data_IF_695547979524
#
_entry.id   IF_695547979524
#
_cell.length_a   1.000
_cell.length_b   1.000
_cell.length_c   1.000
_cell.angle_alpha   90.00
_cell.angle_beta   90.00
_cell.angle_gamma   90.00
#
_symmetry.space_group_name_H-M   'P 1'
#
loop_
_entity.id
_entity.type
_entity.pdbx_description
1 polymer ?
#
# COMPACT_ATOMS: atom_id res chain seq x y z
N UNK A 1 -9.27 -15.36 -19.98
CA UNK A 1 -10.58 -14.41 -18.37
C UNK A 1 -9.44 -13.53 -18.36
N UNK A 2 -9.96 -12.32 -18.54
CA UNK A 2 -9.24 -11.20 -17.27
C UNK A 2 -9.34 -11.49 -16.36
N UNK A 3 -8.33 -11.06 -15.28
CA UNK A 3 -8.49 -11.50 -13.94
C UNK A 3 -9.15 -10.23 -13.33
N UNK A 4 -10.33 -10.16 -12.88
CA UNK A 4 -10.60 -9.57 -11.70
C UNK A 4 -10.23 -9.60 -10.06
N UNK A 5 -10.52 -8.27 -10.01
CA UNK A 5 -10.44 -8.01 -8.42
C UNK A 5 -10.93 -9.35 -7.47
N UNK A 6 -10.88 -9.81 -6.47
CA UNK A 6 -11.73 -10.67 -5.49
C UNK A 6 -12.46 -9.73 -4.74
N UNK A 7 -13.95 -9.56 -4.93
CA UNK A 7 -14.78 -8.92 -4.04
C UNK A 7 -14.95 -9.15 -2.76
N UNK A 8 -14.45 -8.79 -1.56
CA UNK A 8 -14.62 -8.97 0.01
C UNK A 8 -16.07 -8.53 0.29
N UNK A 9 -16.67 -7.35 0.14
CA UNK A 9 -17.81 -6.42 0.29
C UNK A 9 -18.40 -6.10 -0.91
N UNK A 10 -19.84 -6.03 -1.55
CA UNK A 10 -20.32 -5.99 -2.61
C UNK A 10 -20.63 -4.37 -2.44
N UNK A 11 -20.62 -3.80 -1.02
CA UNK A 11 -21.52 -2.48 -0.94
C UNK A 11 -21.50 -1.92 -0.09
N UNK A 12 -20.59 -0.97 0.67
CA UNK A 12 -19.86 -0.22 -0.46
C UNK A 12 -18.94 -1.32 -0.89
N UNK A 13 -18.17 -1.43 -2.24
CA UNK A 13 -17.22 -2.33 -2.87
C UNK A 13 -16.02 -2.31 -1.60
N UNK A 14 -14.96 -3.50 -1.30
CA UNK A 14 -13.97 -3.63 -1.20
C UNK A 14 -13.53 -4.94 -2.04
N UNK A 15 -12.59 -4.72 -2.52
CA UNK A 15 -12.01 -5.59 -3.22
C UNK A 15 -10.61 -6.03 -3.37
N UNK A 16 -10.04 -6.84 -3.43
CA UNK A 16 -8.61 -6.80 -2.90
C UNK A 16 -7.87 -7.38 -4.24
N UNK A 17 -6.28 -7.15 -4.39
CA UNK A 17 -5.66 -7.58 -5.56
C UNK A 17 -5.73 -9.19 -5.13
N UNK A 18 -5.90 -10.12 -6.43
CA UNK A 18 -5.48 -11.65 -6.19
C UNK A 18 -3.76 -11.66 -6.26
N UNK A 19 -3.44 -12.12 -4.81
CA UNK A 19 -1.95 -12.30 -4.51
C UNK A 19 -1.18 -12.54 -6.07
N UNK A 20 -1.97 -13.76 -6.83
CA UNK A 20 -1.16 -14.13 -8.15
C UNK A 20 -0.99 -13.07 -8.95
N UNK A 21 -2.00 -11.89 -9.22
CA UNK A 21 -1.77 -10.92 -10.28
C UNK A 21 -0.92 -9.87 -9.84
N UNK A 22 0.18 -9.88 -8.47
CA UNK A 22 0.90 -8.94 -8.12
C UNK A 22 2.66 -9.20 -8.60
N UNK A 23 2.63 -10.07 -9.88
CA UNK A 23 4.01 -10.58 -10.60
C UNK A 23 4.57 -9.24 -11.03
N UNK A 24 3.92 -8.16 -11.39
CA UNK A 24 4.81 -6.84 -11.77
C UNK A 24 5.35 -6.12 -10.83
N UNK A 25 6.61 -4.94 -11.20
CA UNK A 25 6.31 -4.20 -10.27
C UNK A 25 5.29 -2.65 -9.92
N UNK A 26 4.50 -2.55 -11.10
CA UNK A 26 3.26 -1.56 -10.85
C UNK A 26 2.09 -2.28 -11.20
N UNK A 27 1.29 -2.34 -10.37
CA UNK A 27 -0.57 -2.69 -10.08
C UNK A 27 -1.25 -2.44 -11.26
N UNK A 28 -1.68 -3.12 -11.89
CA UNK A 28 -2.51 -2.28 -13.44
C UNK A 28 -3.94 -1.51 -12.30
N UNK A 29 -4.25 -0.49 -12.83
CA UNK A 29 -5.48 0.14 -12.31
C UNK A 29 -6.72 -0.54 -12.16
N UNK A 30 -6.84 -1.89 -13.19
CA UNK A 30 -8.25 -2.77 -13.13
C UNK A 30 -8.15 -3.60 -11.76
N UNK A 31 -6.54 -4.17 -10.98
CA UNK A 31 -6.77 -5.23 -10.56
C UNK A 31 -6.20 -4.16 -8.84
N UNK A 32 -5.84 -2.82 -9.35
CA UNK A 32 -5.59 -1.67 -7.82
C UNK A 32 -6.67 -2.55 -6.65
N UNK A 33 -6.36 -2.61 -5.81
CA UNK A 33 -7.36 -2.82 -4.27
C UNK A 33 -7.98 -1.77 -4.35
N UNK A 34 -9.44 -2.06 -3.92
CA UNK A 34 -10.34 -1.17 -3.81
C UNK A 34 -11.24 -1.21 -2.11
N UNK A 35 -10.82 0.21 -1.61
CA UNK A 35 -11.34 0.15 -0.22
C UNK A 35 -12.30 1.69 -0.12
N UNK A 36 -13.61 1.25 0.17
CA UNK A 36 -14.71 2.24 0.33
C UNK A 36 -14.98 2.12 1.36
N UNK A 37 -15.38 3.49 2.79
CA UNK A 37 -15.91 3.37 3.94
C UNK A 37 -17.67 3.20 3.83
N UNK A 38 -17.54 4.42 2.89
CA UNK A 38 -18.98 4.59 2.07
C UNK A 38 -18.73 4.86 0.91
N UNK A 39 -20.24 4.62 0.06
CA UNK A 39 -20.26 4.38 -1.62
C UNK A 39 -19.75 5.86 -2.18
N UNK A 40 -18.92 5.63 -3.58
CA UNK A 40 -18.52 6.20 -4.05
C UNK A 40 -19.69 7.71 -4.31
N UNK A 41 -19.05 8.94 -4.36
CA UNK A 41 -19.86 10.47 -4.35
C UNK A 41 -20.58 9.65 -6.09
N UNK A 42 -21.48 10.23 -6.30
CA UNK A 42 -22.18 10.26 -7.64
C UNK A 42 -20.95 11.32 -8.34
N UNK A 43 -20.92 10.08 -9.77
CA UNK A 43 -19.93 10.83 -10.73
C UNK A 43 -19.65 12.10 -10.77
N UNK A 44 -19.08 13.02 -10.41
CA UNK A 44 -18.53 14.38 -10.28
C UNK A 44 -18.78 14.98 -11.59
N UNK A 45 -19.11 16.00 -12.05
CA UNK A 45 -18.74 16.90 -13.17
C UNK A 45 -17.35 17.05 -12.57
N UNK A 46 -16.40 16.90 -13.28
CA UNK A 46 -14.76 17.20 -12.99
C UNK A 46 -14.66 18.44 -12.97
N UNK A 47 -15.28 19.55 -14.25
CA UNK A 47 -15.32 20.76 -14.21
C UNK A 47 -15.24 21.52 -13.32
N UNK A 48 -16.63 21.19 -12.86
CA UNK A 48 -17.54 21.94 -11.26
C UNK A 48 -17.11 21.64 -9.81
N UNK A 49 -15.80 19.98 -10.01
CA UNK A 49 -15.16 20.11 -8.57
C UNK A 49 -14.04 21.16 -8.20
N UNK A 50 -14.40 21.44 -6.87
CA UNK A 50 -13.80 22.27 -5.65
C UNK A 50 -12.77 21.47 -4.59
N UNK A 51 -11.99 22.13 -5.01
CA UNK A 51 -10.97 21.79 -3.21
C UNK A 51 -10.93 23.47 -2.82
N UNK A 52 -11.34 23.51 -1.40
CA UNK A 52 -11.22 24.43 -0.64
C UNK A 52 -10.21 24.70 0.22
N UNK A 53 -9.43 25.17 0.97
CA UNK A 53 -8.57 25.32 1.63
C UNK A 53 -8.94 26.51 2.38
N UNK A 54 -8.60 26.54 4.09
CA UNK A 54 -9.45 27.05 5.07
C UNK A 54 -9.11 27.20 6.68
N UNK A 55 -9.31 27.67 7.29
CA UNK A 55 -8.75 27.65 8.66
C UNK A 55 -7.91 28.44 8.40
N UNK A 56 -6.37 28.11 9.77
CA UNK A 56 -4.85 28.85 9.99
C UNK A 56 -4.69 29.14 8.51
N UNK A 57 -5.00 30.04 7.66
CA UNK A 57 -4.03 30.61 6.22
C UNK A 57 -4.48 32.14 6.26
N UNK A 58 -3.07 32.52 6.15
CA UNK A 58 -3.67 34.55 5.63
C UNK A 58 -4.20 34.51 4.26
N UNK A 59 -4.50 33.69 3.73
CA UNK A 59 -5.01 33.50 2.19
C UNK A 59 -5.95 32.26 1.97
N UNK A 60 -7.21 31.82 2.32
CA UNK A 60 -8.15 30.70 1.81
C UNK A 60 -7.85 30.69 0.57
N UNK A 61 -8.24 29.45 0.02
CA UNK A 61 -7.94 29.48 -1.15
C UNK A 61 -8.76 28.24 -1.98
N UNK A 62 -9.35 28.18 -3.41
CA UNK A 62 -10.17 27.59 -3.90
C UNK A 62 -9.05 27.25 -5.29
N UNK A 63 -9.64 26.03 -6.21
CA UNK A 63 -9.00 25.38 -6.92
C UNK A 63 -10.27 24.23 -7.34
N UNK A 64 -10.54 24.48 -9.03
CA UNK A 64 -11.05 23.67 -9.42
C UNK A 64 -10.34 22.64 -10.08
N UNK A 65 -10.48 21.31 -10.34
CA UNK A 65 -9.83 20.04 -10.73
C UNK A 65 -8.84 20.39 -12.01
N UNK A 66 -9.55 21.02 -12.73
CA UNK A 66 -8.92 21.99 -13.79
C UNK A 66 -7.63 22.78 -13.93
N UNK A 67 -7.87 23.98 -12.55
CA UNK A 67 -7.01 24.65 -12.58
C UNK A 67 -5.79 23.81 -11.75
N UNK A 68 -6.05 22.73 -11.11
CA UNK A 68 -4.45 21.66 -10.32
C UNK A 68 -4.27 20.97 -11.20
N UNK A 69 -4.54 20.51 -12.65
CA UNK A 69 -4.15 19.64 -13.77
C UNK A 69 -3.68 21.21 -14.81
N UNK A 70 -3.51 22.07 -14.11
CA UNK A 70 -2.71 23.37 -15.22
C UNK A 70 -1.50 23.61 -14.66
N UNK A 71 -1.52 23.14 -13.06
CA UNK A 71 -0.12 23.75 -12.35
C UNK A 71 1.02 22.58 -12.27
N UNK A 72 2.18 22.50 -12.27
CA UNK A 72 3.20 21.68 -12.13
C UNK A 72 3.04 20.69 -11.66
N UNK A 73 3.31 19.36 -12.02
CA UNK A 73 3.04 18.21 -11.49
C UNK A 73 4.14 17.03 -11.18
N UNK A 74 3.57 16.57 -9.86
CA UNK A 74 4.88 15.62 -9.42
C UNK A 74 4.47 14.73 -9.79
N UNK A 75 4.68 13.32 -9.74
CA UNK A 75 5.14 11.74 -9.84
C UNK A 75 5.97 11.32 -8.69
N UNK A 76 5.83 10.53 -7.85
CA UNK A 76 5.61 9.03 -7.22
C UNK A 76 5.09 8.45 -6.88
N UNK A 77 5.88 7.04 -7.13
CA UNK A 77 5.86 5.63 -7.17
C UNK A 77 5.45 5.07 -5.88
N UNK A 78 4.24 4.71 -5.08
CA UNK A 78 4.65 4.24 -3.82
C UNK A 78 3.30 3.11 -3.98
N UNK A 79 3.75 2.39 -2.84
CA UNK A 79 2.67 1.24 -2.00
C UNK A 79 2.13 1.50 -1.77
N UNK A 80 0.66 1.68 -1.43
CA UNK A 80 -0.67 1.48 -0.32
C UNK A 80 -1.04 0.45 -0.14
N UNK A 81 -1.32 0.36 0.89
CA UNK A 81 -1.69 -0.97 2.18
C UNK A 81 -2.64 -0.57 2.76
N UNK A 82 -3.68 -1.51 2.85
CA UNK A 82 -5.09 -0.78 3.53
C UNK A 82 -4.40 -1.63 5.12
N UNK A 83 -4.60 -0.34 6.60
CA UNK A 83 -4.50 -0.96 7.33
C UNK A 83 -5.26 -2.23 8.34
N UNK A 84 -5.67 -2.45 7.93
CA UNK A 84 -6.19 -4.01 7.69
C UNK A 84 -6.16 -4.94 6.94
N UNK A 85 -5.20 -5.47 6.40
CA UNK A 85 -4.62 -6.12 5.48
C UNK A 85 -3.90 -7.36 5.57
N UNK A 86 -4.77 -8.71 5.78
CA UNK A 86 -4.31 -9.94 6.70
C UNK A 86 -5.15 -9.92 7.52
N UNK A 87 -6.19 -9.10 7.99
CA UNK A 87 -7.36 -9.29 9.43
C UNK A 87 -7.90 -10.86 8.65
N UNK A 88 -8.17 -11.15 8.09
CA UNK A 88 -8.66 -12.56 8.11
C UNK A 88 -7.58 -13.79 8.69
N UNK A 89 -6.77 -13.19 8.44
CA UNK A 89 -5.81 -14.72 8.79
C UNK A 89 -5.44 -14.47 10.86
N UNK A 90 -5.96 -13.36 11.30
CA UNK A 90 -6.11 -13.04 12.57
C UNK A 90 -7.10 -14.66 13.29
N UNK A 91 -6.17 -14.74 14.51
CA UNK A 91 -6.80 -16.48 15.33
C UNK A 91 -8.15 -15.47 16.04
N UNK A 92 -8.15 -14.02 16.12
CA UNK A 92 -8.80 -13.90 17.60
C UNK A 92 -10.18 -12.89 16.04
N UNK A 93 -10.80 -12.88 15.50
CA UNK A 93 -11.38 -12.40 14.90
C UNK A 93 -11.68 -10.46 15.08
N UNK A 94 -11.04 -9.71 14.22
CA UNK A 94 -11.35 -8.24 15.22
C UNK A 94 -12.78 -7.86 13.73
N UNK A 95 -13.00 -6.57 14.31
CA UNK A 95 -14.17 -5.97 13.42
C UNK A 95 -13.49 -5.50 12.19
N UNK A 96 -14.14 -5.33 10.91
CA UNK A 96 -14.22 -4.42 9.94
C UNK A 96 -14.06 -5.28 8.58
N UNK A 97 -13.45 -4.78 7.18
CA UNK A 97 -13.50 -5.89 6.50
C UNK A 97 -12.31 -6.80 6.50
N UNK A 98 -12.55 -8.14 6.26
CA UNK A 98 -12.08 -9.35 6.25
C UNK A 98 -11.22 -9.44 5.12
N UNK A 99 -10.14 -8.98 4.57
CA UNK A 99 -9.11 -9.19 3.73
C UNK A 99 -8.08 -10.02 3.80
N UNK A 100 -8.03 -10.63 3.28
CA UNK A 100 -6.90 -11.38 2.64
C UNK A 100 -5.55 -10.53 2.73
N UNK A 101 -4.80 -11.07 2.41
CA UNK A 101 -3.42 -10.29 1.55
C UNK A 101 -3.41 -9.48 0.06
N UNK A 102 -4.36 -9.18 0.07
CA UNK A 102 -4.49 -8.41 -1.49
C UNK A 102 -4.78 -6.93 -1.74
N UNK A 103 -5.21 -6.62 -0.14
CA UNK A 103 -5.62 -5.12 0.09
C UNK A 103 -4.00 -4.08 -0.26
N UNK A 104 -3.66 -4.47 -1.08
CA UNK A 104 -1.84 -3.61 -1.54
C UNK A 104 -2.17 -3.50 -2.79
N UNK A 105 -1.18 -2.42 -2.94
CA UNK A 105 -0.99 -2.10 -4.89
C UNK A 105 0.18 -1.58 -4.44
N UNK A 106 1.09 -1.48 -5.86
CA UNK A 106 1.76 0.03 -5.95
C UNK A 106 1.98 0.47 -7.64
N UNK A 107 1.37 1.31 -7.41
CA UNK A 107 1.34 2.77 -8.21
C UNK A 107 2.17 3.61 -8.64
N UNK A 108 2.34 4.36 -9.52
CA UNK A 108 2.48 5.76 -9.95
C UNK A 108 1.47 6.76 -9.70
N UNK A 109 1.86 7.93 -9.07
CA UNK A 109 0.86 8.88 -8.26
C UNK A 109 1.05 10.51 -9.07
N UNK A 110 0.25 10.64 -9.76
CA UNK A 110 1.17 11.66 -10.50
C UNK A 110 -0.14 12.90 -10.19
N UNK A 111 0.42 14.22 -9.66
CA UNK A 111 -0.59 15.47 -9.18
C UNK A 111 0.27 16.45 -8.72
N UNK A 112 -0.43 18.02 -8.29
CA UNK A 112 -0.08 18.61 -7.54
C UNK A 112 0.85 18.55 -6.10
N UNK A 113 1.74 18.88 -5.53
CA UNK A 113 2.79 18.72 -4.47
C UNK A 113 1.59 19.71 -3.43
N UNK A 114 1.80 19.06 -2.42
CA UNK A 114 0.50 19.82 -1.35
C UNK A 114 1.27 21.16 -0.78
N UNK A 115 2.45 20.80 -0.88
CA UNK A 115 3.26 22.37 -0.24
C UNK A 115 3.01 23.21 -0.80
N UNK A 116 3.23 22.94 -2.30
CA UNK A 116 2.71 24.03 -3.57
C UNK A 116 1.64 24.83 -3.63
N UNK A 117 0.45 24.33 -3.04
CA UNK A 117 -0.89 24.78 -2.76
C UNK A 117 -0.80 25.64 -1.49
N UNK A 118 -0.07 25.21 -0.46
CA UNK A 118 -0.28 25.87 1.11
C UNK A 118 0.64 26.93 1.27
N UNK A 119 2.21 26.97 0.89
CA UNK A 119 3.19 27.34 0.81
C UNK A 119 2.48 29.06 0.40
N UNK A 120 1.70 29.36 -0.80
CA UNK A 120 0.94 30.98 -1.55
C UNK A 120 0.04 31.30 -0.17
N UNK A 121 -0.47 29.72 0.63
CA UNK A 121 -1.92 30.14 1.38
C UNK A 121 -1.27 31.24 2.31
N UNK A 122 0.00 30.88 2.75
CA UNK A 122 0.66 31.53 4.01
C UNK A 122 -0.06 30.93 5.65
N UNK A 123 0.34 29.63 5.34
CA UNK A 123 0.26 28.72 6.81
C UNK A 123 0.35 29.76 8.26
N UNK A 124 -0.29 29.85 9.04
CA UNK A 124 -0.25 31.10 10.68
C UNK A 124 0.93 29.35 11.48
N UNK A 125 1.81 30.60 11.98
CA UNK A 125 2.52 29.91 12.87
C UNK A 125 2.40 28.77 13.99
N UNK A 126 0.22 29.35 14.66
CA UNK A 126 -0.17 28.52 15.49
C UNK A 126 -0.46 26.98 14.45
N UNK A 127 -0.43 27.31 13.34
CA UNK A 127 -1.03 25.26 12.80
C UNK A 127 -0.27 24.51 13.24
N UNK A 128 -0.67 23.13 13.61
CA UNK A 128 -0.21 21.69 13.79
C UNK A 128 -0.69 20.70 13.08
N UNK A 129 -1.66 20.55 12.39
CA UNK A 129 -2.27 19.58 11.46
C UNK A 129 -3.40 20.51 10.66
N UNK A 130 -3.90 19.44 9.51
CA UNK A 130 -4.52 19.95 8.39
C UNK A 130 -5.94 18.98 8.25
N UNK A 131 -6.82 18.79 8.56
CA UNK A 131 -7.67 17.85 8.20
C UNK A 131 -8.13 18.16 6.49
N UNK A 132 -8.30 16.89 6.08
CA UNK A 132 -8.41 16.70 4.71
C UNK A 132 -10.40 15.91 4.90
N UNK A 133 -10.66 16.48 4.35
CA UNK A 133 -12.52 15.79 3.82
C UNK A 133 -12.73 15.90 2.68
N UNK A 134 -13.13 13.97 2.31
CA UNK A 134 -13.33 13.85 1.04
C UNK A 134 -15.44 13.99 1.13
N UNK A 135 -15.46 13.81 -0.19
CA UNK A 135 -17.02 13.98 -0.52
C UNK A 135 -17.99 12.50 0.20
N UNK A 136 -17.26 11.92 0.13
CA UNK A 136 -18.29 10.46 0.68
C UNK A 136 -18.71 10.41 2.41
N UNK A 137 -19.82 10.00 2.03
CA UNK A 137 -20.31 10.36 3.68
C UNK A 137 -21.54 9.06 3.54
N UNK A 138 -21.44 9.13 5.05
CA UNK A 138 -23.02 8.09 5.59
C UNK A 138 -22.99 7.83 6.71
N UNK A 139 -23.47 6.51 7.21
CA UNK A 139 -23.45 6.42 9.17
C UNK A 139 -22.67 5.66 9.22
N UNK A 140 -21.82 6.07 10.59
CA UNK A 140 -21.45 5.16 11.12
C UNK A 140 -21.37 5.21 12.17
N UNK A 141 -21.55 3.83 13.10
CA UNK A 141 -22.52 3.76 15.07
C UNK A 141 -23.39 4.87 15.03
N UNK A 142 -24.46 5.12 14.13
CA UNK A 142 -25.43 5.75 14.40
C UNK A 142 -25.26 7.11 14.27
N UNK A 143 -24.67 7.50 13.50
CA UNK A 143 -23.96 9.29 13.21
C UNK A 143 -23.45 9.18 11.73
N UNK A 144 -24.25 10.75 11.60
CA UNK A 144 -24.19 11.35 10.26
C UNK A 144 -22.56 11.51 9.75
N UNK A 145 -21.79 11.01 8.92
CA UNK A 145 -20.42 11.09 9.05
C UNK A 145 -19.68 11.49 7.48
N UNK A 146 -18.62 12.59 7.28
CA UNK A 146 -17.84 12.37 6.06
C UNK A 146 -16.62 12.07 6.39
N UNK A 147 -15.91 11.28 5.49
CA UNK A 147 -15.07 11.13 5.46
C UNK A 147 -13.71 11.88 6.01
N UNK A 148 -12.95 12.35 6.80
CA UNK A 148 -11.97 13.06 7.04
C UNK A 148 -10.78 12.31 7.99
N UNK A 149 -10.01 12.65 7.88
CA UNK A 149 -8.49 12.41 8.36
C UNK A 149 -7.34 13.94 8.73
N UNK A 150 -6.94 13.69 9.54
CA UNK A 150 -5.88 14.78 9.51
C UNK A 150 -4.38 14.05 9.31
N UNK A 151 -3.00 15.05 9.00
CA UNK A 151 -1.74 14.74 9.02
C UNK A 151 -1.03 16.44 9.95
N UNK A 152 -0.27 15.72 10.33
CA UNK A 152 0.98 16.55 10.96
C UNK A 152 1.12 17.79 9.51
N UNK A 153 1.85 18.84 10.38
CA UNK A 153 1.52 19.99 9.56
C UNK A 153 3.41 19.46 9.03
N UNK A 154 4.02 18.93 8.95
CA UNK A 154 5.50 18.02 8.73
C UNK A 154 5.13 17.28 7.66
N UNK A 155 4.13 16.46 7.98
CA UNK A 155 3.77 15.48 6.81
C UNK A 155 3.25 16.09 5.33
N UNK A 156 2.15 16.90 5.91
CA UNK A 156 1.49 17.71 4.78
C UNK A 156 2.53 18.53 3.78
N UNK A 157 3.63 19.01 4.57
CA UNK A 157 4.25 19.89 3.74
C UNK A 157 5.66 18.81 3.06
N UNK A 158 5.65 17.41 3.30
CA UNK A 158 6.61 16.48 2.69
C UNK A 158 6.32 16.72 1.19
N UNK A 159 7.75 16.67 0.79
CA UNK A 159 7.98 17.14 -0.79
C UNK A 159 7.11 16.15 -1.98
N UNK A 160 6.69 14.93 -1.30
CA UNK A 160 6.04 14.00 -1.55
C UNK A 160 4.63 13.72 -1.61
N UNK A 161 4.42 14.76 -0.46
CA UNK A 161 2.66 14.31 -0.22
C UNK A 161 1.66 15.29 -1.53
N UNK A 162 0.67 14.61 -1.62
CA UNK A 162 -0.04 15.29 -3.59
C UNK A 162 -1.04 15.16 -3.11
N UNK A 163 -2.16 16.22 -4.05
CA UNK A 163 -3.12 16.08 -4.39
C UNK A 163 -3.41 15.42 -5.78
N UNK A 164 -3.07 14.56 -5.62
CA UNK A 164 -3.38 13.79 -7.06
C UNK A 164 -4.63 13.42 -7.93
N UNK A 165 -3.96 13.11 -9.46
CA UNK A 165 -5.25 13.27 -10.55
C UNK A 165 -5.05 12.22 -11.25
N UNK A 166 -4.01 11.39 -11.02
CA UNK A 166 -3.63 10.42 -12.03
C UNK A 166 -2.88 9.30 -10.86
N UNK A 167 -3.32 7.70 -11.74
CA UNK A 167 -2.64 6.96 -11.26
C UNK A 167 -2.29 5.69 -12.83
N UNK A 168 -1.17 5.43 -12.31
CA UNK A 168 -0.31 5.04 -13.62
C UNK A 168 -0.34 5.45 -15.22
N UNK A 169 -0.61 7.29 -14.88
CA UNK A 169 -0.16 7.69 -16.30
C UNK A 169 -1.85 7.89 -16.79
N UNK A 170 -2.77 7.55 -16.22
CA UNK A 170 -4.60 7.55 -16.54
C UNK A 170 -4.95 8.17 -15.26
N UNK A 171 -6.27 9.23 -15.73
CA UNK A 171 -6.86 10.01 -14.56
C UNK A 171 -7.19 8.94 -13.58
N UNK A 172 -7.73 9.26 -12.62
CA UNK A 172 -8.23 8.37 -11.39
C UNK A 172 -9.83 8.07 -11.99
N UNK A 173 -9.88 6.73 -11.49
CA UNK A 173 -11.31 6.61 -11.34
C UNK A 173 -12.56 6.40 -10.40
N UNK A 174 -13.57 6.00 -10.46
CA UNK A 174 -14.25 6.80 -9.11
C UNK A 174 -13.64 5.86 -7.85
N UNK A 175 -13.55 4.86 -7.95
CA UNK A 175 -13.42 3.78 -7.18
C UNK A 175 -11.84 4.47 -6.47
N UNK A 176 -10.91 4.94 -7.05
CA UNK A 176 -9.56 5.09 -6.48
C UNK A 176 -9.75 7.17 -6.14
N UNK A 177 -10.86 8.15 -6.52
CA UNK A 177 -10.73 9.41 -5.73
C UNK A 177 -11.33 10.12 -6.93
N UNK A 178 -11.44 10.23 -7.41
CA UNK A 178 -11.86 11.27 -9.10
C UNK A 178 -12.75 11.97 -8.33
N UNK A 179 -12.33 13.15 -8.91
CA UNK A 179 -11.01 13.53 -9.79
C UNK A 179 -9.99 14.06 -8.83
N UNK A 180 -10.11 13.76 -7.67
CA UNK A 180 -8.96 14.41 -6.71
C UNK A 180 -8.94 13.63 -5.09
N UNK A 181 -7.46 13.33 -4.91
CA UNK A 181 -7.26 12.65 -4.02
C UNK A 181 -6.38 13.05 -3.00
N UNK A 182 -6.41 12.85 -2.11
CA UNK A 182 -4.80 13.37 -1.08
C UNK A 182 -3.98 12.09 -1.57
N UNK A 183 -3.14 12.33 -1.42
CA UNK A 183 -2.01 10.70 -1.60
C UNK A 183 -0.87 11.22 -0.65
N UNK A 184 -0.54 10.17 0.53
CA UNK A 184 0.64 10.09 1.16
C UNK A 184 0.97 9.64 1.12
N UNK A 185 2.23 9.15 0.62
CA UNK A 185 3.40 8.05 0.36
C UNK A 185 3.86 7.67 1.83
N UNK A 186 4.20 6.12 1.59
CA UNK A 186 4.31 5.72 2.61
C UNK A 186 3.37 5.58 4.42
N UNK A 187 1.95 6.28 4.16
CA UNK A 187 1.46 5.93 4.86
C UNK A 187 -0.07 5.30 4.65
N UNK A 188 -0.26 4.57 5.34
CA UNK A 188 -1.49 3.41 5.28
C UNK A 188 -2.48 4.10 4.53
N UNK A 189 -3.35 3.38 3.28
CA UNK A 189 -3.85 4.68 2.42
C UNK A 189 -5.13 4.90 3.17
N UNK A 190 -5.61 4.53 4.04
CA UNK A 190 -6.46 5.69 4.65
C UNK A 190 -5.94 6.69 5.39
N UNK A 191 -4.95 6.92 5.15
CA UNK A 191 -4.51 8.59 5.31
C UNK A 191 -5.05 9.51 3.88
N UNK A 192 -5.02 8.59 2.72
CA UNK A 192 -4.76 9.27 1.49
C UNK A 192 -6.73 9.67 1.34
N UNK A 193 -7.25 10.53 1.62
CA UNK A 193 -8.83 10.83 1.50
C UNK A 193 -8.92 11.01 0.20
N UNK A 194 -9.74 9.92 -0.17
CA UNK A 194 -10.42 10.29 -1.68
C UNK A 194 -11.35 11.20 -1.81
N UNK A 195 -11.99 11.70 -3.28
CA UNK A 195 -13.07 12.60 -3.17
C UNK A 195 -12.59 13.49 -2.53
N UNK A 196 -11.37 14.31 -2.62
CA UNK A 196 -10.74 15.15 -1.90
C UNK A 196 -11.70 16.90 -1.91
N UNK A 197 -12.53 17.24 -1.40
CA UNK A 197 -13.18 18.60 -1.32
C UNK A 197 -12.27 19.56 -0.55
N UNK A 198 -12.19 19.38 0.94
CA UNK A 198 -11.65 20.34 1.98
C UNK A 198 -10.11 20.47 2.72
N UNK A 199 -9.58 21.29 2.51
CA UNK A 199 -8.37 21.14 3.71
C UNK A 199 -8.79 22.40 4.80
N UNK A 200 -8.37 21.81 5.81
CA UNK A 200 -8.40 22.73 7.30
C UNK A 200 -7.37 22.66 7.90
N UNK A 201 -6.73 23.85 8.22
CA UNK A 201 -5.54 24.25 9.21
C UNK A 201 -6.28 24.66 9.99
N UNK A 202 -5.43 23.50 10.82
CA UNK A 202 -5.70 24.11 12.70
C UNK A 202 -4.73 24.00 13.28
N UNK A 203 -4.40 24.31 14.69
CA UNK A 203 -3.91 24.40 15.89
C UNK A 203 -4.10 23.04 16.91
N UNK A 204 -4.71 22.19 16.60
CA UNK A 204 -4.78 21.66 18.09
C UNK A 204 -5.38 20.11 17.63
N UNK A 205 -4.65 18.84 17.79
CA UNK A 205 -5.20 18.05 17.35
C UNK A 205 -6.21 17.45 16.92
N UNK A 206 -6.64 16.76 15.68
CA UNK A 206 -7.93 16.41 15.35
C UNK A 206 -8.83 15.15 15.66
N UNK A 207 -9.80 15.42 16.61
CA UNK A 207 -10.96 14.40 17.06
C UNK A 207 -11.51 13.58 16.32
N UNK A 208 -11.62 13.83 15.33
CA UNK A 208 -12.86 12.86 14.14
C UNK A 208 -12.79 11.30 14.44
N UNK A 209 -13.54 11.24 14.08
CA UNK A 209 -14.28 9.64 14.25
C UNK A 209 -13.12 8.34 13.82
N UNK A 210 -13.09 8.96 12.24
CA UNK A 210 -11.84 8.19 11.86
C UNK A 210 -10.47 8.28 11.76
N UNK A 211 -10.30 9.23 12.96
CA UNK A 211 -8.83 9.87 13.55
C UNK A 211 -8.76 8.98 14.93
N UNK A 212 -9.34 8.81 15.56
CA UNK A 212 -9.19 8.58 17.06
C UNK A 212 -10.40 7.05 17.60
N UNK A 213 -11.72 6.92 16.31
CA UNK A 213 -12.62 5.98 17.14
C UNK A 213 -12.12 4.66 16.08
N UNK A 214 -12.12 4.86 14.83
CA UNK A 214 -11.60 4.21 13.65
C UNK A 214 -10.57 4.77 13.24
N UNK A 215 -9.32 3.54 12.43
CA UNK A 215 -8.30 3.48 12.49
C UNK A 215 -7.12 4.08 13.37
N UNK A 216 -7.15 3.84 14.67
CA UNK A 216 -6.48 4.10 15.93
C UNK A 216 -6.27 3.03 16.39
N UNK A 217 -5.10 2.68 17.23
CA UNK A 217 -4.56 1.44 17.71
C UNK A 217 -4.00 2.10 19.51
N UNK A 218 -4.01 1.10 20.49
CA UNK A 218 -3.90 1.46 21.88
C UNK A 218 -2.17 1.70 21.90
N UNK A 219 -1.52 2.64 22.50
CA UNK A 219 -0.27 2.97 23.47
C UNK A 219 -0.31 2.90 25.04
N UNK A 220 0.94 2.56 25.18
CA UNK A 220 0.88 2.59 26.19
C UNK A 220 1.14 3.95 26.89
N UNK A 221 0.59 4.96 27.98
CA UNK A 221 0.22 6.42 28.38
C UNK A 221 0.38 6.28 30.04
N UNK A 222 1.78 6.09 30.40
CA UNK A 222 1.43 5.95 31.88
C UNK A 222 0.97 4.89 32.63
N UNK A 223 0.08 4.79 33.47
CA UNK A 223 -0.44 3.74 33.82
C UNK A 223 -1.61 3.12 32.83
N UNK A 224 -1.61 3.59 32.20
CA UNK A 224 -2.65 3.36 31.19
C UNK A 224 -2.59 3.13 29.62
N UNK A 225 -3.87 3.48 28.62
CA UNK A 225 -2.90 3.38 26.81
C UNK A 225 -3.74 4.41 26.45
N UNK A 226 -3.15 5.31 25.13
CA UNK A 226 -3.82 6.23 25.01
C UNK A 226 -4.52 5.56 23.55
N UNK A 227 -4.80 6.17 22.76
CA UNK A 227 -5.28 6.32 21.08
C UNK A 227 -4.58 6.71 20.33
N UNK A 228 -3.87 6.00 19.59
CA UNK A 228 -2.63 7.01 18.07
C UNK A 228 -3.42 6.83 17.39
N UNK A 229 -3.52 7.61 16.29
CA UNK A 229 -4.03 7.34 14.73
C UNK A 229 -2.73 6.73 14.08
N UNK A 230 -3.38 5.87 13.10
CA UNK A 230 -2.56 5.24 12.22
C UNK A 230 -2.06 6.03 11.23
N UNK A 231 -0.44 6.04 11.17
CA UNK A 231 0.35 7.27 10.23
C UNK A 231 0.95 5.47 9.56
N UNK A 232 2.62 5.86 9.27
CA UNK A 232 3.37 5.23 8.34
C UNK A 232 3.21 3.81 8.12
N UNK A 233 3.44 3.26 7.18
CA UNK A 233 3.04 1.33 7.30
C UNK A 233 4.36 0.97 7.47
N UNK A 234 3.90 -0.21 8.43
CA UNK A 234 4.34 -1.51 8.73
C UNK A 234 5.76 -2.19 7.85
N UNK A 235 6.64 -2.94 8.17
CA UNK A 235 7.51 -3.39 7.62
C UNK A 235 7.05 -4.56 7.31
N UNK A 236 6.79 -5.28 6.12
CA UNK A 236 5.79 -6.29 6.08
C UNK A 236 6.64 -6.96 4.26
N UNK A 237 6.70 -8.79 4.73
CA UNK A 237 6.81 -9.46 3.37
C UNK A 237 5.68 -10.28 2.95
N UNK A 238 5.70 -10.67 2.15
CA UNK A 238 4.51 -11.91 1.07
C UNK A 238 5.29 -12.90 0.61
N UNK A 239 5.57 -14.01 0.79
CA UNK A 239 5.09 -15.12 -0.16
C UNK A 239 4.65 -15.05 -0.98
N UNK A 240 4.78 -14.94 -2.81
CA UNK A 240 3.83 -14.97 -3.92
C UNK A 240 3.99 -16.60 -4.24
N UNK A 241 5.10 -16.88 -4.76
CA UNK A 241 5.65 -18.26 -4.69
C UNK A 241 6.87 -19.22 -4.29
N UNK A 242 6.39 -20.37 -3.74
CA UNK A 242 5.14 -21.31 -4.35
C UNK A 242 3.67 -20.45 -3.32
N UNK A 243 2.67 -21.04 -4.11
CA UNK A 243 1.73 -20.66 -2.83
C UNK A 243 0.63 -22.01 -1.71
N UNK A 244 0.32 -21.58 -0.94
CA UNK A 244 -0.10 -22.13 0.25
C UNK A 244 -0.49 -23.84 -0.67
N UNK A 245 -0.43 -25.22 0.20
CA UNK A 245 -0.93 -25.94 -0.74
C UNK A 245 -0.57 -26.70 -1.90
N UNK A 246 0.94 -25.97 -2.20
CA UNK A 246 1.67 -26.31 -3.59
C UNK A 246 1.85 -27.70 -3.30
N UNK A 247 1.96 -28.24 -4.39
CA UNK A 247 2.53 -29.85 -4.37
C UNK A 247 3.87 -29.44 -5.48
N UNK A 248 5.39 -29.65 -4.95
CA UNK A 248 6.29 -29.66 -5.53
C UNK A 248 7.25 -30.67 -5.81
N UNK A 249 7.95 -30.90 -6.94
CA UNK A 249 8.81 -32.16 -6.86
C UNK A 249 9.89 -31.62 -6.20
N UNK A 250 10.72 -32.89 -5.43
CA UNK A 250 12.23 -32.52 -5.14
C UNK A 250 12.33 -32.11 -5.99
N UNK A 251 13.94 -31.22 -5.64
CA UNK A 251 14.85 -30.29 -6.38
C UNK A 251 15.05 -28.79 -6.19
N UNK A 252 15.73 -28.21 -7.07
CA UNK A 252 15.56 -26.46 -6.56
C UNK A 252 14.72 -25.74 -6.70
N UNK A 253 13.80 -25.04 -6.03
CA UNK A 253 12.48 -24.74 -5.85
C UNK A 253 12.63 -22.95 -5.95
N UNK A 254 12.46 -22.08 -6.78
CA UNK A 254 12.50 -20.82 -6.62
C UNK A 254 11.15 -20.44 -5.38
N UNK A 255 11.56 -19.84 -4.09
CA UNK A 255 10.77 -19.06 -3.22
C UNK A 255 10.61 -17.59 -3.66
N UNK A 256 9.98 -17.19 -3.84
CA UNK A 256 10.21 -15.29 -4.38
C UNK A 256 8.49 -14.87 -3.81
N UNK A 257 9.02 -13.35 -3.52
CA UNK A 257 7.77 -12.90 -3.48
C UNK A 257 7.99 -11.31 -2.76
N UNK A 258 7.32 -10.27 -2.40
CA UNK A 258 7.34 -8.78 -2.02
C UNK A 258 7.50 -8.24 -0.56
N UNK A 259 8.49 -7.78 -0.69
CA UNK A 259 8.27 -6.95 0.66
C UNK A 259 8.38 -5.09 0.64
N UNK A 260 8.06 -4.91 1.70
CA UNK A 260 8.03 -2.88 1.70
C UNK A 260 8.26 -2.71 3.60
N UNK A 261 7.90 -1.23 3.35
CA UNK A 261 8.10 -0.55 4.85
C UNK A 261 7.44 0.57 5.06
N UNK A 262 6.90 1.13 4.33
CA UNK A 262 6.41 2.14 4.43
C UNK A 262 7.26 3.20 4.03
N UNK A 263 7.66 3.76 4.97
CA UNK A 263 8.49 5.55 4.47
C UNK A 263 9.66 5.23 4.04
N UNK A 264 10.21 3.99 4.57
CA UNK A 264 11.62 3.32 4.50
C UNK A 264 11.76 2.34 3.32
N UNK A 265 13.16 1.88 3.11
CA UNK A 265 13.37 1.08 2.29
C UNK A 265 13.66 -0.16 2.51
N UNK A 266 13.33 -1.15 2.24
CA UNK A 266 13.58 -3.05 2.61
C UNK A 266 14.86 -3.25 2.87
N UNK A 267 16.09 -3.39 3.97
CA UNK A 267 16.83 -3.97 4.03
C UNK A 267 17.34 -4.93 3.72
N UNK A 268 16.54 -5.73 4.11
CA UNK A 268 16.42 -7.06 3.88
C UNK A 268 15.74 -7.92 4.00
N UNK A 269 15.73 -9.03 3.29
CA UNK A 269 14.69 -10.10 3.80
C UNK A 269 15.46 -11.57 3.72
N UNK A 270 15.15 -12.08 5.05
CA UNK A 270 15.82 -13.17 5.55
C UNK A 270 13.87 -14.77 5.33
N UNK A 271 14.73 -15.73 4.40
CA UNK A 271 13.82 -16.96 4.11
C UNK A 271 14.06 -17.98 5.27
N UNK A 272 13.51 -18.39 5.31
CA UNK A 272 12.98 -20.00 6.57
C UNK A 272 12.36 -20.88 5.58
N UNK A 273 12.78 -22.35 5.82
CA UNK A 273 11.98 -23.29 4.28
C UNK A 273 11.55 -24.61 5.56
N UNK A 274 11.88 -24.44 7.05
CA UNK A 274 11.58 -24.95 8.01
C UNK A 274 10.77 -24.45 9.68
N UNK A 275 10.23 -23.67 9.11
CA UNK A 275 9.27 -23.18 9.79
C UNK A 275 9.68 -22.21 10.39
N UNK A 276 11.00 -21.34 10.50
CA UNK A 276 11.60 -20.09 10.87
C UNK A 276 12.54 -21.05 12.24
N UNK A 277 13.34 -21.87 11.85
CA UNK A 277 14.05 -22.47 12.34
C UNK A 277 15.33 -21.99 12.18
N UNK A 278 15.44 -22.63 10.80
CA UNK A 278 16.67 -21.66 10.08
C UNK A 278 16.42 -20.97 9.35
N UNK A 279 17.39 -19.68 8.84
CA UNK A 279 17.04 -18.62 7.93
C UNK A 279 18.13 -17.96 6.93
N UNK A 280 17.98 -17.83 6.09
CA UNK A 280 18.86 -17.30 4.96
C UNK A 280 18.54 -15.95 3.86
N UNK A 281 19.23 -15.37 3.97
CA UNK A 281 18.89 -13.81 3.01
C UNK A 281 18.70 -14.49 1.98
N UNK A 282 17.24 -13.36 1.54
CA UNK A 282 16.63 -13.54 -0.13
C UNK A 282 17.83 -12.72 -0.80
N UNK A 283 18.18 -12.78 -2.32
CA UNK A 283 18.08 -11.99 -3.13
C UNK A 283 17.05 -11.05 -3.31
N UNK A 284 17.52 -9.60 -3.28
CA UNK A 284 16.53 -8.32 -3.51
C UNK A 284 16.69 -8.26 -5.05
N UNK A 285 15.45 -8.23 -5.45
CA UNK A 285 15.51 -7.71 -7.17
C UNK A 285 14.53 -6.69 -7.29
N UNK A 286 14.67 -5.77 -8.56
CA UNK A 286 13.92 -5.04 -9.35
C UNK A 286 14.90 -3.74 -8.57
N UNK A 287 13.67 -2.61 -8.65
CA UNK A 287 13.91 -1.26 -8.83
C UNK A 287 13.43 -0.84 -6.73
N UNK A 288 14.59 -0.28 -5.89
CA UNK A 288 14.27 0.19 -4.57
C UNK A 288 14.40 1.33 -4.88
N UNK A 289 13.09 2.55 -4.73
CA UNK A 289 12.34 3.76 -4.29
C UNK A 289 12.00 3.83 -3.37
N UNK A 290 12.30 4.75 -2.31
CA UNK A 290 11.25 5.10 -0.99
C UNK A 290 10.03 4.90 -1.68
N UNK A 291 9.56 4.46 -0.88
CA UNK A 291 7.95 4.03 -0.49
C UNK A 291 6.96 3.07 -1.44
N UNK A 292 8.17 2.28 -2.10
CA UNK A 292 8.15 1.13 -3.13
C UNK A 292 8.38 -0.03 -2.67
N UNK A 293 7.36 -0.93 -2.41
CA UNK A 293 7.85 -2.55 -2.54
C UNK A 293 9.33 -2.89 -3.28
N UNK A 294 10.11 -3.73 -3.13
CA UNK A 294 11.21 -4.78 -3.53
C UNK A 294 10.54 -5.92 -3.72
N UNK A 295 10.85 -6.61 -4.96
CA UNK A 295 10.73 -8.25 -5.27
C UNK A 295 12.41 -8.74 -4.47
N UNK A 296 11.69 -10.22 -4.00
CA UNK A 296 12.98 -10.75 -3.41
C UNK A 296 12.56 -12.07 -4.19
N UNK A 297 13.77 -13.10 -4.16
CA UNK A 297 13.73 -14.30 -4.43
C UNK A 297 14.76 -15.24 -3.39
N UNK A 298 14.80 -15.86 -3.51
CA UNK A 298 15.78 -17.24 -2.84
C UNK A 298 15.70 -18.61 -3.29
N UNK A 299 16.40 -19.45 -3.94
CA UNK A 299 16.31 -20.53 -4.42
C UNK A 299 16.41 -21.63 -2.74
N UNK A 300 15.74 -22.92 -2.99
CA UNK A 300 15.68 -23.81 -2.16
C UNK A 300 15.45 -24.94 -2.86
N UNK A 301 16.48 -25.39 -2.33
CA UNK A 301 17.55 -26.78 -2.64
C UNK A 301 16.85 -28.22 -1.72
N UNK A 302 15.69 -29.16 -1.70
CA UNK A 302 14.97 -30.03 -1.35
C UNK A 302 14.84 -31.22 -1.85
N UNK A 303 15.45 -32.21 -1.12
CA UNK A 303 15.27 -33.54 -1.31
C UNK A 303 14.67 -35.04 -0.61
N UNK A 304 14.11 -34.37 0.32
CA UNK A 304 13.35 -34.85 1.09
C UNK A 304 11.75 -34.80 1.16
N UNK A 305 11.26 -35.70 0.40
CA UNK A 305 9.42 -35.67 0.43
C UNK A 305 9.17 -35.41 1.61
N UNK A 306 8.02 -34.47 1.75
CA UNK A 306 7.57 -34.13 3.03
C UNK A 306 6.69 -32.91 3.40
N UNK A 307 6.12 -32.23 4.38
CA UNK A 307 5.51 -31.01 4.53
C UNK A 307 6.23 -30.10 5.18
N UNK A 308 6.51 -28.79 4.64
CA UNK A 308 7.30 -27.39 4.91
C UNK A 308 6.30 -26.38 4.59
N UNK A 309 7.10 -25.65 5.84
CA UNK A 309 6.41 -24.30 6.28
C UNK A 309 7.76 -23.01 5.95
N UNK A 310 7.44 -22.26 4.89
CA UNK A 310 8.20 -21.51 4.32
C UNK A 310 7.75 -20.34 4.60
N UNK A 311 8.70 -20.00 5.42
CA UNK A 311 8.37 -17.72 5.57
C UNK A 311 9.26 -17.19 4.98
N UNK A 312 8.86 -15.97 5.29
CA UNK A 312 9.50 -14.82 4.72
C UNK A 312 9.13 -13.72 5.89
N UNK A 313 10.65 -12.37 6.32
CA UNK A 313 10.63 -11.86 7.15
C UNK A 313 11.54 -10.80 6.70
N UNK A 314 10.82 -9.33 6.66
CA UNK A 314 11.70 -7.87 6.16
C UNK A 314 11.93 -7.68 7.43
N UNK A 315 13.37 -6.73 6.73
CA UNK A 315 14.11 -5.93 7.60
C UNK A 315 13.87 -4.29 7.06
N UNK A 316 13.58 -3.44 7.78
CA UNK A 316 13.87 -1.57 7.13
C UNK A 316 15.30 -1.64 7.31
N UNK A 317 15.38 -0.17 6.70
CA UNK A 317 16.97 0.19 6.83
C UNK A 317 17.00 0.67 8.32
N UNK A 318 16.07 1.48 9.19
CA UNK A 318 15.95 1.66 10.25
C UNK A 318 16.04 0.25 11.55
N UNK A 319 15.91 -0.55 11.04
CA UNK A 319 16.08 -2.57 11.55
C UNK A 319 14.47 -2.61 12.23
N UNK A 320 13.71 -2.03 11.79
CA UNK A 320 12.32 -2.74 12.17
C UNK A 320 12.14 -3.82 11.45
N UNK A 321 11.22 -4.82 12.01
CA UNK A 321 11.52 -6.14 11.68
C UNK A 321 10.09 -6.42 11.78
N UNK A 322 9.49 -7.23 11.14
CA UNK A 322 8.81 -7.74 11.37
C UNK A 322 8.06 -9.03 12.28
N UNK A 323 7.39 -9.03 13.20
CA UNK A 323 6.89 -9.70 14.74
C UNK A 323 6.97 -10.88 13.84
N UNK A 324 6.26 -12.18 14.82
CA UNK A 324 5.75 -13.25 14.79
C UNK A 324 4.58 -13.17 15.13
N UNK A 325 4.44 -12.54 16.38
CA UNK A 325 2.91 -12.62 17.06
C UNK A 325 2.09 -11.23 16.82
N UNK A 326 0.55 -11.35 16.55
CA UNK A 326 -0.05 -10.02 16.25
C UNK A 326 -0.23 -9.17 18.13
N UNK A 327 0.30 -7.94 17.62
CA UNK A 327 -0.42 -7.40 19.33
C UNK A 327 -1.57 -7.15 19.16
N UNK A 328 -2.22 -7.42 20.17
CA UNK A 328 -3.79 -6.98 20.06
C UNK A 328 -4.13 -5.81 20.46
N UNK A 329 -3.31 -4.97 20.50
CA UNK A 329 -3.71 -3.58 20.83
C UNK A 329 -3.47 -2.64 19.58
N UNK A 330 -3.28 -3.57 18.80
CA UNK A 330 -3.24 -3.11 17.01
C UNK A 330 -4.74 -3.26 16.94
N UNK A 331 -5.58 -3.66 17.67
CA UNK A 331 -7.46 -3.68 17.21
C UNK A 331 -7.62 -3.78 15.85
N UNK A 332 -7.16 -4.92 15.02
CA UNK A 332 -7.24 -5.50 13.74
C UNK A 332 -6.74 -4.17 12.66
N UNK A 333 -5.89 -3.68 13.29
CA UNK A 333 -4.92 -3.18 11.99
C UNK A 333 -3.31 -3.75 12.32
N UNK A 334 -2.81 -2.68 11.81
CA UNK A 334 -0.73 -3.11 11.30
C UNK A 334 -0.71 -4.91 11.31
N UNK A 335 -1.48 -5.21 11.00
CA UNK A 335 -0.92 -6.49 10.51
C UNK A 335 0.11 -7.06 9.55
N UNK A 336 1.12 -7.14 10.43
CA UNK A 336 2.32 -7.61 9.57
C UNK A 336 3.29 -8.59 9.86
N UNK A 337 2.36 -9.52 10.94
CA UNK A 337 3.03 -10.70 11.23
C UNK A 337 3.48 -11.41 10.33
N UNK A 338 4.80 -12.63 10.56
CA UNK A 338 5.21 -13.56 9.33
C UNK A 338 4.11 -14.57 9.46
N UNK A 339 4.19 -14.69 8.04
CA UNK A 339 2.76 -15.75 7.80
C UNK A 339 3.38 -16.98 7.27
N UNK A 340 3.09 -18.40 7.64
CA UNK A 340 3.89 -19.11 6.98
C UNK A 340 3.05 -19.86 6.03
N UNK A 341 3.80 -20.39 4.56
CA UNK A 341 3.30 -20.95 3.34
C UNK A 341 3.62 -22.37 3.44
N UNK A 342 2.27 -22.76 3.82
CA UNK A 342 2.50 -24.76 3.65
C UNK A 342 2.53 -24.88 2.13
N UNK A 343 3.77 -26.16 1.88
CA UNK A 343 3.66 -26.62 0.72
C UNK A 343 3.94 -28.45 0.79
N UNK A 344 3.91 -28.99 0.26
CA UNK A 344 4.16 -30.40 0.12
C UNK A 344 5.15 -30.60 -0.95
N UNK A 345 6.29 -31.28 -0.65
CA UNK A 345 7.27 -32.05 -1.46
C UNK A 345 6.88 -33.55 -1.23
N UNK A 346 6.79 -33.80 -3.13
CA UNK A 346 6.11 -35.35 -3.15
C UNK A 346 7.89 -36.68 -3.31
N UNK A 347 7.82 -37.55 -3.17
CA UNK A 347 8.73 -38.17 -3.64
C UNK A 347 8.92 -38.86 -5.01
N UNK A 348 9.57 -38.85 -5.86
CA UNK A 348 10.08 -38.48 -7.12
C UNK A 348 9.02 -37.70 -8.38
N UNK A 349 10.17 -37.80 -9.30
CA UNK A 349 10.41 -37.46 -10.71
C UNK A 349 11.61 -35.91 -10.31
N UNK A 350 12.73 -36.12 -11.62
CA UNK A 350 13.80 -34.97 -11.06
C UNK A 350 13.00 -33.79 -11.47
N UNK A 351 13.69 -33.49 -10.97
CA UNK A 351 13.21 -31.88 -10.93
C UNK A 351 13.40 -31.34 -12.67
N UNK A 352 12.17 -30.75 -13.01
CA UNK A 352 11.83 -29.62 -14.42
C UNK A 352 12.63 -28.45 -13.19
N UNK A 353 13.91 -28.39 -14.39
CA UNK A 353 14.34 -26.90 -13.98
C UNK A 353 13.39 -25.94 -14.08
N UNK A 354 12.63 -25.78 -12.52
CA UNK A 354 12.05 -23.83 -12.94
C UNK A 354 13.43 -22.92 -12.30
N UNK A 355 14.16 -23.30 -12.94
CA UNK A 355 15.58 -22.13 -12.72
C UNK A 355 15.33 -21.43 -13.94
N UNK A 356 14.49 -21.24 -15.09
CA UNK A 356 14.41 -20.82 -15.96
C UNK A 356 14.65 -19.10 -15.88
N UNK A 357 15.22 -18.38 -15.83
CA UNK A 357 15.71 -17.24 -15.56
C UNK A 357 15.03 -16.60 -16.98
N UNK A 358 14.97 -17.57 -17.88
CA UNK A 358 14.67 -17.16 -19.37
C UNK A 358 12.82 -16.59 -19.07
N UNK A 359 12.24 -17.29 -18.62
CA UNK A 359 10.73 -17.56 -18.95
C UNK A 359 10.39 -16.17 -17.43
N UNK A 360 10.94 -15.77 -17.07
CA UNK A 360 10.61 -14.80 -16.35
C UNK A 360 10.91 -13.63 -16.89
N UNK A 361 12.03 -13.47 -17.96
CA UNK A 361 12.58 -12.52 -19.13
C UNK A 361 11.15 -12.15 -19.69
N UNK A 362 10.70 -13.55 -20.57
CA UNK A 362 9.46 -13.45 -21.49
C UNK A 362 8.91 -13.19 -21.19
N UNK A 363 8.36 -13.51 -19.46
CA UNK A 363 7.00 -12.67 -18.77
C UNK A 363 7.25 -11.25 -18.92
N UNK A 364 8.33 -10.68 -18.87
CA UNK A 364 8.32 -8.85 -18.33
C UNK A 364 8.29 -8.29 -19.44
N UNK A 365 8.65 -9.16 -20.75
CA UNK A 365 9.07 -8.82 -22.56
C UNK A 365 7.14 -8.70 -22.70
N UNK A 366 6.71 -10.07 -22.14
CA UNK A 366 5.65 -10.35 -22.85
C UNK A 366 4.64 -8.70 -22.11
N UNK A 367 4.61 -8.29 -20.97
CA UNK A 367 4.04 -7.77 -20.20
C UNK A 367 4.49 -6.48 -20.39
N UNK A 368 5.58 -6.12 -20.84
CA UNK A 368 6.20 -4.45 -21.34
C UNK A 368 5.37 -4.16 -22.96
N UNK A 369 5.12 -5.27 -23.87
CA UNK A 369 4.61 -4.92 -25.28
C UNK A 369 3.18 -4.80 -24.91
N UNK A 370 2.35 -5.49 -24.12
CA UNK A 370 1.46 -5.49 -24.01
C UNK A 370 0.44 -4.02 -22.88
N UNK A 371 1.14 -3.30 -22.45
CA UNK A 371 1.55 -2.43 -21.14
C UNK A 371 1.81 -0.93 -21.31
N UNK A 372 2.70 -1.06 -22.71
CA UNK A 372 3.15 0.23 -22.72
C UNK A 372 2.98 1.07 -23.67
N UNK A 373 2.31 2.19 -23.30
CA UNK A 373 2.40 3.47 -24.55
C UNK A 373 3.61 4.55 -24.13
N UNK A 374 4.43 3.65 -23.20
CA UNK A 374 5.75 4.17 -23.12
C UNK A 374 6.63 3.35 -22.64
N UNK A 375 7.56 3.20 -23.22
CA UNK A 375 8.62 2.35 -23.07
C UNK A 375 9.26 3.31 -22.02
N UNK A 376 9.27 1.92 -20.92
CA UNK A 376 10.33 1.86 -19.59
C UNK A 376 11.10 1.16 -20.22
N UNK A 377 12.45 2.20 -19.51
CA UNK A 377 13.62 1.47 -20.11
C UNK A 377 13.86 0.27 -19.38
N UNK A 378 13.67 -0.82 -20.27
CA UNK A 378 14.00 -2.13 -19.85
C UNK A 378 15.26 -2.62 -19.49
N UNK A 379 15.96 -1.79 -20.50
CA UNK A 379 17.50 -1.63 -20.60
C UNK A 379 18.32 -1.36 -19.26
N UNK A 380 17.91 -0.52 -18.12
CA UNK A 380 18.26 -0.21 -17.02
C UNK A 380 17.60 -1.06 -15.85
N UNK A 381 16.46 -1.87 -15.82
CA UNK A 381 16.02 -3.06 -14.78
C UNK A 381 16.79 -3.79 -15.41
N UNK A 382 17.58 -4.42 -16.18
CA UNK A 382 18.11 -5.82 -16.88
C UNK A 382 19.51 -5.18 -16.27
N UNK A 383 20.15 -4.29 -16.85
CA UNK A 383 21.55 -4.24 -15.93
C UNK A 383 21.74 -3.36 -15.00
N UNK A 384 21.88 -4.11 -13.81
CA UNK A 384 22.18 -3.55 -12.07
C UNK A 384 23.38 -2.91 -12.22
N UNK A 385 22.85 -1.86 -12.38
CA UNK A 385 23.85 -0.23 -12.27
C UNK A 385 24.63 -0.38 -11.48
N UNK A 386 25.58 -0.76 -12.10
CA UNK A 386 27.07 0.30 -11.94
C UNK A 386 27.42 1.11 -12.21
N UNK A 387 27.19 2.36 -11.52
CA UNK A 387 27.84 3.54 -11.82
C UNK A 387 26.41 4.82 -11.79
N UNK A 388 27.35 5.31 -11.11
CA UNK A 388 27.20 6.83 -10.31
C UNK A 388 26.04 6.79 -9.11
#
# INVERSE_FOLDING_TARGET
>A
MVSARKVVTPGPENSETPLEQLTSWVTPNRLFFVRNHFNPPPAPDSAAWELVLEGLVSRPSRWTAAELAALPQHSVFATVECAGNGRSFLREKAAGVQWGAGAIGHAEWTGVRLRDLLGPAGIKAAATEIIFEGADHGVEDGQPLNFSRSLPLAKALDPDTLVALRMNGEPLDANHGAPLRLFVPGWYGVASVKWLRRMRVIDHPYQGYFQTVKYSVDRPAGPGKRREPLGPGSVKSEILFPRAGTRLPAGTVRVAGLAWAGEERVARVDVSTDGGRTWHAAHLTGLRQPYSWCQWESLWTVTAPGNYALVARAHSESGRTQPFEYDPDNLGYLINTVRPVEVTVEAGAAAADFADRGAWIDYLEAYAQENTRRPLDVELALTGGDGI
#
